data_IF_399575223524
#
_entry.id   IF_399575223524
#
_cell.length_a   1.000
_cell.length_b   1.000
_cell.length_c   1.000
_cell.angle_alpha   90.00
_cell.angle_beta   90.00
_cell.angle_gamma   90.00
#
_symmetry.space_group_name_H-M   'P 1'
#
loop_
_entity.id
_entity.type
_entity.pdbx_description
1 polymer ?
#
# COMPACT_ATOMS: atom_id res chain seq x y z
N UNK A 1 29.33 -1.93 -16.60
CA UNK A 1 29.38 -2.41 -17.82
C UNK A 1 28.02 -2.81 -18.70
N UNK A 2 26.94 -3.71 -18.38
CA UNK A 2 26.19 -4.24 -18.87
C UNK A 2 24.68 -3.95 -17.85
N UNK A 3 25.06 -3.53 -16.95
CA UNK A 3 23.66 -3.34 -15.46
C UNK A 3 23.39 -4.44 -14.78
N UNK A 4 24.32 -5.38 -14.83
CA UNK A 4 24.30 -6.49 -13.78
C UNK A 4 24.43 -6.28 -12.72
N UNK A 5 23.56 -6.52 -11.50
CA UNK A 5 23.83 -6.23 -10.09
C UNK A 5 24.78 -7.24 -9.75
N UNK A 6 26.02 -6.88 -9.03
CA UNK A 6 26.76 -7.87 -8.22
C UNK A 6 25.95 -8.59 -7.34
N UNK A 7 26.50 -10.11 -7.61
CA UNK A 7 25.88 -11.15 -7.08
C UNK A 7 25.85 -10.53 -5.21
N UNK A 8 24.70 -10.62 -4.92
CA UNK A 8 24.42 -10.50 -3.02
C UNK A 8 23.61 -9.07 -3.44
N UNK A 9 23.53 -8.53 -4.43
CA UNK A 9 22.72 -6.86 -4.45
C UNK A 9 21.45 -6.86 -5.19
N UNK A 10 20.43 -6.57 -4.61
CA UNK A 10 19.12 -6.26 -5.23
C UNK A 10 18.41 -5.23 -5.37
N UNK A 11 18.04 -4.57 -6.31
CA UNK A 11 16.76 -3.89 -5.86
C UNK A 11 15.42 -4.38 -5.56
N UNK A 12 14.30 -3.72 -4.96
CA UNK A 12 13.76 -4.34 -4.55
C UNK A 12 12.02 -3.28 -5.39
N UNK A 13 12.08 -3.62 -6.25
CA UNK A 13 10.21 -3.16 -6.88
C UNK A 13 9.40 -4.41 -7.80
N UNK A 14 10.26 -5.12 -8.45
CA UNK A 14 9.65 -6.14 -9.41
C UNK A 14 9.32 -7.34 -8.81
N UNK A 15 8.62 -8.30 -9.05
CA UNK A 15 8.26 -10.01 -8.45
C UNK A 15 9.34 -10.97 -8.50
N UNK A 16 10.20 -10.90 -9.40
CA UNK A 16 11.30 -10.97 -9.96
C UNK A 16 12.72 -10.43 -9.27
N UNK A 17 12.51 -8.85 -8.68
CA UNK A 17 13.39 -8.99 -7.61
C UNK A 17 13.37 -9.23 -6.24
N UNK A 18 11.82 -9.70 -5.73
CA UNK A 18 11.60 -10.17 -4.80
C UNK A 18 12.24 -11.88 -4.48
N UNK A 19 12.52 -12.52 -5.85
CA UNK A 19 12.27 -13.92 -6.16
C UNK A 19 13.81 -13.84 -5.65
N UNK A 20 14.46 -12.86 -6.44
CA UNK A 20 16.57 -12.67 -6.49
C UNK A 20 16.46 -12.80 -5.03
N UNK A 21 15.65 -11.39 -3.83
CA UNK A 21 16.02 -11.36 -2.77
C UNK A 21 15.72 -12.86 -2.05
N UNK A 22 15.07 -13.28 -1.85
CA UNK A 22 14.87 -14.28 -1.40
C UNK A 22 15.66 -15.89 -1.41
N UNK A 23 16.27 -15.97 -2.95
CA UNK A 23 17.24 -16.95 -3.49
C UNK A 23 18.48 -16.43 -2.35
N UNK A 24 18.58 -15.38 -2.48
CA UNK A 24 20.50 -14.52 -1.60
C UNK A 24 19.91 -14.61 -0.41
N UNK A 25 19.15 -14.88 -0.04
CA UNK A 25 18.80 -14.63 1.53
C UNK A 25 18.95 -16.44 2.56
N UNK A 26 18.78 -17.18 1.21
CA UNK A 26 19.47 -18.42 1.54
C UNK A 26 20.11 -18.90 2.27
N UNK A 27 21.44 -17.80 1.64
CA UNK A 27 22.53 -17.57 1.67
C UNK A 27 23.55 -16.97 1.93
N UNK A 28 23.08 -16.14 2.45
CA UNK A 28 23.10 -14.68 3.31
C UNK A 28 23.17 -14.91 4.57
N UNK A 29 23.79 -14.49 5.29
CA UNK A 29 24.07 -14.37 7.07
C UNK A 29 23.75 -13.18 7.27
N UNK A 30 24.34 -11.62 6.94
CA UNK A 30 24.35 -10.51 7.13
C UNK A 30 23.77 -9.73 5.80
N UNK A 31 22.71 -8.69 6.51
CA UNK A 31 22.00 -8.36 5.13
C UNK A 31 21.90 -6.59 5.51
N UNK A 32 22.09 -5.93 5.02
CA UNK A 32 22.32 -4.37 4.49
C UNK A 32 20.73 -4.54 4.06
N UNK A 33 20.07 -3.04 4.15
CA UNK A 33 19.02 -2.26 3.82
C UNK A 33 19.31 -1.47 3.32
N UNK A 34 19.65 -0.12 2.19
CA UNK A 34 19.61 0.82 1.84
C UNK A 34 18.64 1.56 1.53
N UNK A 35 18.17 2.49 2.74
CA UNK A 35 16.62 3.05 2.82
C UNK A 35 15.88 3.10 3.83
N UNK A 36 15.53 3.82 4.66
CA UNK A 36 14.81 3.83 5.30
C UNK A 36 13.48 4.35 5.62
N UNK A 37 12.96 3.99 4.42
CA UNK A 37 11.44 4.30 3.87
C UNK A 37 10.49 3.00 3.93
N UNK A 38 9.47 3.31 3.42
CA UNK A 38 8.59 2.03 3.75
C UNK A 38 8.83 0.64 3.23
N UNK A 39 9.22 0.25 1.96
CA UNK A 39 9.43 -0.83 1.32
C UNK A 39 10.68 -1.03 2.04
N UNK A 40 11.88 -0.89 2.40
CA UNK A 40 12.90 -1.11 3.11
C UNK A 40 13.01 -1.29 4.25
N UNK A 41 12.37 -0.57 4.98
CA UNK A 41 11.42 -1.52 6.28
C UNK A 41 10.56 -2.55 6.53
N UNK A 42 9.43 -2.55 5.77
CA UNK A 42 9.41 -4.22 5.21
C UNK A 42 10.16 -5.01 4.54
N UNK A 43 10.85 -4.65 4.26
CA UNK A 43 11.98 -5.63 3.36
C UNK A 43 13.09 -6.26 4.64
N UNK A 44 13.47 -5.21 5.50
CA UNK A 44 14.32 -5.14 6.63
C UNK A 44 14.07 -6.44 7.65
N UNK A 45 12.09 -6.20 8.03
CA UNK A 45 11.86 -6.96 8.92
C UNK A 45 11.54 -8.33 8.38
N UNK A 46 11.29 -8.50 7.12
CA UNK A 46 11.01 -9.77 6.05
C UNK A 46 12.03 -10.71 6.24
N UNK A 47 13.86 -9.88 6.12
CA UNK A 47 15.10 -10.74 6.47
C UNK A 47 15.08 -10.73 7.84
N UNK A 48 14.83 -10.00 8.76
CA UNK A 48 14.91 -10.21 10.07
C UNK A 48 14.15 -12.28 10.52
N UNK A 49 13.07 -11.68 10.22
CA UNK A 49 12.23 -13.17 10.29
C UNK A 49 12.85 -14.25 9.42
N UNK A 50 13.31 -14.17 8.66
CA UNK A 50 14.41 -15.25 7.66
C UNK A 50 15.74 -15.58 8.72
N UNK A 51 16.06 -14.74 9.69
CA UNK A 51 16.90 -15.21 10.32
C UNK A 51 18.36 -14.27 10.09
N UNK A 52 17.93 -13.51 9.10
CA UNK A 52 19.59 -12.53 8.92
C UNK A 52 19.55 -11.40 10.05
N UNK A 53 21.24 -11.48 10.16
CA UNK A 53 21.25 -10.35 10.66
C UNK A 53 21.48 -8.77 9.69
N UNK A 54 20.25 -8.26 10.09
CA UNK A 54 19.57 -6.83 9.02
C UNK A 54 19.93 -5.56 9.66
N UNK A 55 21.07 -4.40 9.19
CA UNK A 55 21.09 -3.15 9.41
C UNK A 55 19.94 -2.63 8.08
N UNK A 56 19.56 -1.93 8.43
CA UNK A 56 18.69 -0.48 7.66
C UNK A 56 19.54 0.79 7.55
N UNK A 57 20.51 1.34 6.63
CA UNK A 57 20.80 2.32 6.28
C UNK A 57 20.33 3.31 5.93
N UNK A 58 20.27 4.43 6.44
CA UNK A 58 19.35 5.83 6.14
C UNK A 58 20.16 7.30 5.99
N UNK A 59 20.28 7.93 4.89
CA UNK A 59 21.06 8.84 4.73
C UNK A 59 20.27 9.99 5.58
N UNK A 60 18.85 10.26 5.95
CA UNK A 60 18.52 11.35 6.71
C UNK A 60 18.06 10.94 8.39
N UNK A 61 17.77 12.15 8.95
CA UNK A 61 17.82 12.11 10.55
C UNK A 61 17.09 11.10 11.42
N UNK A 62 15.99 10.27 10.30
CA UNK A 62 15.11 9.59 10.84
C UNK A 62 14.60 9.14 9.53
N UNK A 63 14.08 7.66 10.26
CA UNK A 63 13.32 6.59 9.60
C UNK A 63 11.79 7.09 8.84
N UNK A 64 11.58 6.75 7.77
CA UNK A 64 10.35 7.08 7.19
C UNK A 64 9.92 9.07 6.67
N UNK A 65 11.24 9.50 6.52
CA UNK A 65 11.32 11.37 6.72
C UNK A 65 10.36 12.04 5.93
N UNK A 66 9.70 11.40 5.26
CA UNK A 66 8.56 12.30 4.53
C UNK A 66 7.11 12.18 5.24
N UNK A 67 7.01 11.07 6.28
CA UNK A 67 5.66 10.45 6.72
C UNK A 67 5.83 10.38 8.32
N UNK A 68 6.84 10.72 8.80
CA UNK A 68 6.72 10.72 10.39
C UNK A 68 8.15 12.24 10.52
N UNK A 69 7.71 12.80 12.08
CA UNK A 69 8.51 13.48 12.27
C UNK A 69 9.43 12.65 13.11
N UNK A 70 10.80 13.80 13.95
CA UNK A 70 11.77 13.41 14.06
C UNK A 70 11.68 12.28 15.43
N UNK A 71 10.60 12.68 16.25
CA UNK A 71 10.05 12.14 17.40
C UNK A 71 9.34 10.65 17.31
N UNK A 72 8.83 10.54 16.06
CA UNK A 72 8.08 9.42 15.80
C UNK A 72 9.23 8.54 15.27
N UNK A 73 9.78 9.04 14.55
CA UNK A 73 10.93 8.54 13.87
C UNK A 73 12.00 7.52 15.02
N UNK A 74 12.65 8.30 16.15
CA UNK A 74 13.00 8.15 17.15
C UNK A 74 12.52 6.89 17.68
N UNK A 75 10.98 6.57 18.29
CA UNK A 75 9.96 5.65 18.44
C UNK A 75 10.23 4.68 17.65
N UNK A 76 10.20 4.74 16.57
CA UNK A 76 10.20 3.63 15.23
C UNK A 76 11.62 2.87 15.50
N UNK A 77 12.61 3.48 15.44
CA UNK A 77 14.31 2.77 15.86
C UNK A 77 14.40 2.51 16.71
N UNK A 78 13.68 2.32 17.55
CA UNK A 78 13.48 1.72 19.39
C UNK A 78 12.15 0.60 18.84
N UNK A 79 11.41 0.67 18.65
CA UNK A 79 10.34 -0.22 18.20
C UNK A 79 11.22 -1.79 17.34
N UNK A 80 11.77 -1.00 16.11
CA UNK A 80 12.19 -1.97 15.25
C UNK A 80 13.48 -2.23 15.37
N UNK A 81 14.59 -1.65 16.73
CA UNK A 81 15.49 -2.55 17.17
C UNK A 81 14.88 -3.55 18.07
N UNK A 82 13.78 -3.53 18.81
CA UNK A 82 13.46 -4.32 19.87
C UNK A 82 12.16 -5.66 18.92
N UNK A 83 12.43 -5.69 17.51
CA UNK A 83 12.19 -6.82 16.35
C UNK A 83 13.02 -6.98 15.56
N UNK A 84 14.66 -6.64 16.11
CA UNK A 84 16.01 -7.30 15.50
C UNK A 84 16.53 -6.50 14.48
N UNK A 85 15.71 -5.71 14.36
CA UNK A 85 16.33 -4.22 13.04
C UNK A 85 17.29 -3.58 13.52
N UNK A 86 18.10 -3.58 13.05
CA UNK A 86 19.27 -2.03 13.33
C UNK A 86 19.28 -1.00 12.42
N UNK A 87 19.31 -0.20 12.75
CA UNK A 87 19.31 0.99 11.96
C UNK A 87 20.95 1.59 12.40
N UNK A 88 20.97 2.59 11.26
CA UNK A 88 21.75 3.62 11.50
C UNK A 88 21.46 4.41 10.22
N UNK A 89 21.20 5.94 11.17
CA UNK A 89 20.82 7.27 10.50
C UNK A 89 22.08 8.46 10.11
N UNK A 90 21.65 8.67 9.25
CA UNK A 90 22.63 10.20 8.59
C UNK A 90 24.05 9.18 8.19
N UNK A 91 23.70 7.74 7.44
CA UNK A 91 24.59 7.15 7.08
C UNK A 91 24.55 7.05 5.75
N UNK A 92 25.50 7.60 5.13
CA UNK A 92 25.25 7.62 3.45
C UNK A 92 26.77 6.65 3.12
N UNK A 93 26.10 5.65 1.92
CA UNK A 93 26.92 4.68 1.32
C UNK A 93 27.44 5.12 0.52
N UNK A 94 28.91 5.36 -0.02
CA UNK A 94 29.70 5.37 -1.07
C UNK A 94 30.20 4.59 -1.72
N UNK A 95 30.12 3.33 -1.50
CA UNK A 95 30.75 2.24 -2.41
C UNK A 95 30.24 1.01 -1.72
N UNK A 96 29.74 0.31 -3.07
CA UNK A 96 29.80 -1.25 -2.77
C UNK A 96 31.08 -2.21 -2.48
N UNK A 97 31.81 -2.91 -2.10
CA UNK A 97 32.19 -3.95 -1.97
C UNK A 97 32.23 -5.26 -2.59
N UNK A 98 33.17 -6.04 -3.07
CA UNK A 98 32.94 -7.19 -3.63
C UNK A 98 33.60 -7.17 -5.12
N UNK A 99 34.04 -8.43 -5.81
CA UNK A 99 34.69 -8.63 -6.80
C UNK A 99 33.83 -9.53 -7.83
N UNK A 100 33.76 -10.61 -7.29
CA UNK A 100 32.51 -11.87 -7.85
C UNK A 100 31.34 -12.00 -7.10
N UNK A 101 31.15 -11.45 -5.79
CA UNK A 101 29.82 -11.21 -5.04
C UNK A 101 30.49 -10.04 -4.10
N UNK A 102 28.99 -9.44 -3.25
CA UNK A 102 28.98 -8.71 -1.97
C UNK A 102 29.80 -8.87 -1.00
N UNK A 103 31.00 -8.56 -0.81
CA UNK A 103 31.52 -8.32 0.76
C UNK A 103 31.41 -7.50 1.65
N UNK A 104 30.33 -6.34 1.14
CA UNK A 104 30.08 -5.06 2.29
C UNK A 104 29.94 -3.38 1.20
N UNK A 105 29.64 -3.24 2.05
CA UNK A 105 29.68 -1.22 1.85
C UNK A 105 30.04 -0.18 2.63
N UNK A 106 30.71 0.69 2.14
CA UNK A 106 31.73 2.10 2.44
C UNK A 106 30.62 2.50 2.92
N UNK A 107 30.67 3.35 3.72
CA UNK A 107 30.03 4.63 4.53
C UNK A 107 31.01 5.91 4.37
N UNK A 108 30.28 6.63 4.00
CA UNK A 108 30.94 8.09 4.44
C UNK A 108 31.86 7.96 5.67
N UNK A 109 32.88 7.91 5.80
CA UNK A 109 33.62 8.21 6.98
C UNK A 109 34.28 7.09 6.91
N UNK A 110 34.62 6.61 5.76
CA UNK A 110 35.68 5.03 5.18
C UNK A 110 35.26 3.58 6.27
N UNK A 111 33.95 4.06 7.08
CA UNK A 111 33.70 2.84 7.95
C UNK A 111 33.17 1.83 6.70
N UNK A 112 33.75 0.33 6.94
CA UNK A 112 33.28 -1.00 6.11
C UNK A 112 32.10 -1.61 6.81
N UNK A 113 30.83 -1.93 6.42
CA UNK A 113 30.16 -2.98 6.85
C UNK A 113 29.32 -3.97 5.95
N UNK A 114 30.60 -5.01 6.97
CA UNK A 114 30.11 -6.12 5.73
C UNK A 114 29.05 -7.03 5.46
N UNK A 115 28.75 -7.48 4.73
CA UNK A 115 27.28 -7.68 4.01
C UNK A 115 27.25 -8.62 2.75
N UNK A 116 26.75 -9.97 2.95
CA UNK A 116 26.20 -10.69 2.37
C UNK A 116 25.20 -10.41 1.20
N UNK A 117 24.48 -9.69 1.71
CA UNK A 117 22.89 -8.98 1.02
C UNK A 117 22.86 -8.00 0.90
N UNK A 118 22.83 -7.07 -0.37
CA UNK A 118 22.25 -5.78 0.04
C UNK A 118 20.97 -5.48 -0.79
N UNK A 119 19.80 -5.14 0.01
CA UNK A 119 18.53 -4.39 -0.60
C UNK A 119 18.43 -3.34 -0.63
N UNK A 120 18.53 -2.86 -1.84
CA UNK A 120 18.75 -0.98 -2.67
C UNK A 120 17.10 -0.90 -2.52
N UNK A 121 16.61 0.53 -1.06
CA UNK A 121 14.99 0.54 -1.41
C UNK A 121 15.41 2.35 -1.12
N UNK A 122 16.06 3.13 -2.39
CA UNK A 122 16.30 4.46 -1.93
C UNK A 122 15.37 5.39 -2.56
N UNK A 123 13.84 4.61 -2.78
CA UNK A 123 13.10 5.61 -3.71
C UNK A 123 12.50 5.01 -5.26
N UNK A 124 11.79 5.83 -5.70
CA UNK A 124 11.25 5.25 -7.03
C UNK A 124 11.36 6.63 -7.75
N UNK A 125 11.71 6.66 -9.30
CA UNK A 125 11.69 7.96 -10.21
C UNK A 125 10.34 7.19 -11.41
N UNK A 126 9.52 8.01 -12.02
CA UNK A 126 8.72 7.71 -12.87
C UNK A 126 9.73 7.24 -13.86
N UNK A 127 8.81 6.08 -14.84
CA UNK A 127 9.13 6.05 -15.97
C UNK A 127 8.36 6.93 -17.40
N UNK A 128 8.96 7.59 -18.13
CA UNK A 128 8.30 8.70 -18.71
C UNK A 128 9.26 8.93 -20.10
N UNK A 129 9.70 7.35 -20.73
CA UNK A 129 10.65 7.80 -21.65
C UNK A 129 9.55 7.44 -23.30
N UNK A 130 8.95 6.90 -22.69
CA UNK A 130 7.91 6.92 -24.10
C UNK A 130 6.97 7.41 -24.24
N UNK A 131 6.36 8.74 -23.30
CA UNK A 131 5.88 9.88 -23.49
C UNK A 131 6.91 10.88 -24.09
N UNK A 132 8.01 10.97 -23.42
CA UNK A 132 8.99 12.05 -23.90
C UNK A 132 9.34 11.66 -25.41
N UNK A 133 9.67 10.66 -26.20
CA UNK A 133 9.66 10.14 -26.99
C UNK A 133 8.45 10.43 -27.96
N UNK A 134 7.88 10.57 -27.65
CA UNK A 134 6.38 10.75 -28.28
C UNK A 134 5.78 12.49 -28.23
N UNK A 135 7.09 13.04 -27.56
CA UNK A 135 6.81 14.69 -27.39
C UNK A 135 5.47 15.27 -26.55
N UNK A 136 5.33 14.51 -25.49
CA UNK A 136 4.25 15.04 -24.18
C UNK A 136 5.27 15.73 -23.58
N UNK A 137 4.36 16.09 -22.51
CA UNK A 137 5.08 16.80 -21.54
C UNK A 137 5.67 16.08 -20.43
N UNK A 138 7.13 16.74 -20.06
CA UNK A 138 7.61 15.63 -18.86
C UNK A 138 8.46 16.32 -18.13
N UNK A 139 8.23 16.27 -17.09
CA UNK A 139 8.87 16.79 -15.61
C UNK A 139 9.43 16.00 -14.57
N UNK A 140 8.92 16.18 -13.39
CA UNK A 140 9.41 14.71 -12.44
C UNK A 140 8.49 13.56 -12.94
N UNK A 141 6.85 13.56 -13.85
CA UNK A 141 6.51 12.53 -14.41
C UNK A 141 5.92 12.82 -15.30
N UNK A 142 5.05 12.46 -16.25
CA UNK A 142 4.19 12.69 -17.59
C UNK A 142 3.16 14.02 -16.79
N UNK A 143 3.15 14.76 -17.36
CA UNK A 143 2.41 15.68 -17.15
C UNK A 143 0.52 15.55 -17.27
N UNK A 144 0.20 16.15 -16.24
CA UNK A 144 -1.45 15.53 -16.69
C UNK A 144 -2.60 16.87 -16.04
N UNK A 145 -3.57 16.91 -16.38
CA UNK A 145 -4.72 17.74 -16.23
C UNK A 145 -5.51 17.47 -15.06
N UNK A 146 -6.65 17.48 -14.45
CA UNK A 146 -7.40 17.38 -13.42
C UNK A 146 -8.29 16.24 -13.91
N UNK A 147 -8.13 15.41 -15.22
CA UNK A 147 -8.75 14.60 -15.93
C UNK A 147 -8.18 13.34 -16.31
N UNK A 148 -7.13 13.91 -15.89
CA UNK A 148 -5.46 12.73 -16.08
C UNK A 148 -5.13 13.17 -17.70
N UNK A 149 -5.57 13.74 -18.12
CA UNK A 149 -5.19 13.73 -20.00
C UNK A 149 -3.54 14.92 -19.86
N UNK A 150 -2.79 14.49 -21.19
CA UNK A 150 -1.95 15.27 -21.51
C UNK A 150 -2.36 16.52 -21.80
N UNK A 151 -1.86 17.73 -21.30
CA UNK A 151 -2.26 19.32 -22.02
C UNK A 151 -1.63 18.97 -23.59
N UNK A 152 -1.11 18.65 -24.20
CA UNK A 152 -0.04 18.51 -25.72
C UNK A 152 -1.10 17.74 -26.22
N UNK A 153 -1.52 16.57 -26.26
CA UNK A 153 -3.02 15.70 -26.49
C UNK A 153 -3.96 15.64 -25.82
N UNK A 154 -5.09 15.56 -25.51
CA UNK A 154 -6.56 15.12 -24.53
C UNK A 154 -6.90 13.76 -25.31
N UNK A 155 -6.49 13.76 -26.31
CA UNK A 155 -6.50 11.51 -26.69
C UNK A 155 -5.73 10.81 -25.33
N UNK A 156 -4.79 11.73 -25.22
CA UNK A 156 -3.64 10.35 -24.30
C UNK A 156 -3.70 10.80 -22.66
N UNK A 157 -3.70 9.71 -21.70
CA UNK A 157 -3.79 10.12 -20.51
C UNK A 157 -3.03 8.92 -19.81
N UNK A 158 -2.35 9.61 -18.35
CA UNK A 158 -1.25 9.29 -17.59
C UNK A 158 -1.79 8.62 -16.37
N UNK A 159 -1.42 7.71 -15.89
CA UNK A 159 -2.10 7.41 -14.46
C UNK A 159 -1.34 6.58 -13.80
N UNK A 160 -1.41 6.65 -12.42
CA UNK A 160 -0.51 6.22 -11.51
C UNK A 160 1.35 6.95 -11.33
N UNK A 161 1.91 5.76 -10.88
CA UNK A 161 3.17 6.38 -10.53
C UNK A 161 4.18 7.39 -11.60
N UNK A 162 3.86 7.12 -12.69
CA UNK A 162 4.42 7.83 -13.71
C UNK A 162 3.44 9.02 -14.10
N UNK A 163 2.64 9.28 -13.40
CA UNK A 163 1.78 10.37 -13.62
C UNK A 163 2.15 11.99 -12.34
N UNK A 164 2.26 13.16 -13.29
CA UNK A 164 2.67 14.04 -12.11
C UNK A 164 1.44 15.13 -12.12
N UNK A 165 0.05 15.10 -11.38
CA UNK A 165 -0.63 15.65 -11.17
C UNK A 165 -0.20 17.21 -10.20
N UNK A 166 -0.90 18.61 -10.78
CA UNK A 166 -0.01 19.69 -9.71
C UNK A 166 1.01 19.38 -9.33
N UNK A 167 2.46 19.37 -10.34
CA UNK A 167 3.78 19.12 -9.78
C UNK A 167 3.80 17.46 -8.92
N UNK A 168 3.14 17.27 -9.07
CA UNK A 168 3.19 16.03 -7.76
C UNK A 168 3.26 14.56 -8.68
N UNK A 169 4.50 13.67 -8.30
CA UNK A 169 4.23 11.96 -8.46
C UNK A 169 4.07 11.37 -7.03
N UNK A 170 2.77 11.10 -6.77
CA UNK A 170 2.21 10.12 -5.63
C UNK A 170 2.52 9.15 -5.56
N UNK A 171 3.57 8.08 -6.15
CA UNK A 171 4.03 6.76 -5.56
C UNK A 171 3.55 5.86 -5.57
N UNK A 172 2.11 5.68 -4.74
CA UNK A 172 1.18 5.01 -4.14
C UNK A 172 0.19 4.18 -4.75
N UNK A 173 -0.21 3.02 -4.17
CA UNK A 173 -1.57 2.27 -4.76
C UNK A 173 -2.96 3.30 -4.81
N UNK A 174 -3.56 3.68 -3.88
CA UNK A 174 -4.10 4.35 -3.62
C UNK A 174 -4.40 5.61 -4.34
N UNK A 175 -3.91 6.36 -4.63
CA UNK A 175 -3.79 7.73 -5.51
C UNK A 175 -4.13 6.95 -7.03
N UNK A 176 -3.28 5.86 -7.32
CA UNK A 176 -2.97 5.19 -8.09
C UNK A 176 -4.54 4.93 -9.04
N UNK A 177 -5.09 4.32 -7.90
CA UNK A 177 -6.78 3.97 -8.19
C UNK A 177 -7.85 5.55 -8.53
N UNK A 178 -8.02 6.17 -7.82
CA UNK A 178 -8.26 7.42 -7.88
C UNK A 178 -8.14 8.20 -9.18
N UNK A 179 -6.76 8.02 -9.36
CA UNK A 179 -6.45 8.59 -10.97
C UNK A 179 -7.34 7.82 -11.92
N UNK A 180 -6.99 6.27 -12.27
CA UNK A 180 -7.31 5.37 -12.60
C UNK A 180 -9.48 5.56 -13.02
N UNK A 181 -10.00 5.89 -11.64
CA UNK A 181 -11.25 6.35 -11.67
C UNK A 181 -11.85 7.02 -12.40
N UNK A 182 -10.78 8.22 -12.72
CA UNK A 182 -11.71 9.43 -13.08
C UNK A 182 -10.89 9.21 -14.81
N UNK A 183 -10.53 8.46 -14.96
CA UNK A 183 -9.84 8.25 -16.13
C UNK A 183 -10.93 7.37 -17.05
N UNK A 184 -11.54 6.55 -16.49
CA UNK A 184 -12.40 5.49 -16.40
C UNK A 184 -13.74 6.15 -16.47
N UNK A 185 -13.89 7.27 -15.94
CA UNK A 185 -15.23 7.81 -15.76
C UNK A 185 -15.41 8.73 -17.15
N UNK A 186 -14.20 9.28 -16.85
CA UNK A 186 -13.87 10.74 -18.44
C UNK A 186 -14.47 9.44 -20.02
N UNK A 187 -13.51 8.07 -20.14
CA UNK A 187 -13.32 7.39 -21.33
C UNK A 187 -14.78 6.82 -21.52
N UNK A 188 -15.73 6.77 -20.21
CA UNK A 188 -16.35 5.37 -20.41
C UNK A 188 -18.22 6.62 -20.43
N UNK A 189 -17.42 8.31 -20.73
CA UNK A 189 -18.55 9.07 -20.30
C UNK A 189 -19.78 8.76 -19.58
N UNK A 190 -19.05 7.77 -18.32
CA UNK A 190 -20.12 7.71 -17.36
C UNK A 190 -20.06 8.96 -16.14
N UNK A 191 -19.26 9.57 -16.27
CA UNK A 191 -19.09 10.87 -15.85
C UNK A 191 -17.83 11.72 -16.47
N UNK A 192 -18.44 12.72 -17.56
CA UNK A 192 -17.62 13.17 -18.61
C UNK A 192 -16.86 14.83 -17.32
N UNK A 193 -17.62 14.72 -16.34
CA UNK A 193 -16.67 16.05 -15.87
C UNK A 193 -16.26 15.62 -14.84
N UNK A 194 -15.16 14.02 -14.54
CA UNK A 194 -14.93 13.73 -13.50
C UNK A 194 -13.37 14.14 -13.12
N UNK A 195 -13.13 14.50 -12.07
CA UNK A 195 -11.79 15.44 -12.00
C UNK A 195 -10.92 14.75 -10.44
N UNK A 196 -9.36 14.78 -10.95
CA UNK A 196 -8.73 14.16 -9.71
C UNK A 196 -8.31 15.12 -8.62
N UNK A 197 -8.68 15.38 -7.80
CA UNK A 197 -7.97 16.88 -6.95
C UNK A 197 -6.88 16.30 -6.03
N UNK A 198 -6.07 15.86 -6.55
CA UNK A 198 -4.79 15.11 -5.37
C UNK A 198 -4.90 14.38 -4.52
N UNK A 199 -4.10 13.83 -4.18
CA UNK A 199 -3.87 12.47 -3.34
C UNK A 199 -4.27 13.51 -1.39
N UNK A 200 -4.75 12.60 -0.88
CA UNK A 200 -4.22 12.62 0.56
C UNK A 200 -4.37 11.48 1.31
N UNK A 201 -2.43 11.24 1.29
CA UNK A 201 -2.43 9.49 1.47
C UNK A 201 -2.16 9.28 2.76
N UNK A 202 -3.23 8.28 2.68
CA UNK A 202 -2.54 7.57 4.33
C UNK A 202 -2.04 6.23 3.98
N UNK A 203 -0.79 6.19 4.27
CA UNK A 203 0.30 5.38 4.30
C UNK A 203 0.70 4.20 5.65
N UNK A 204 0.66 3.09 5.47
CA UNK A 204 0.62 2.52 6.37
C UNK A 204 2.12 1.85 6.45
N UNK A 205 2.86 1.62 7.40
CA UNK A 205 3.85 0.37 7.20
C UNK A 205 3.31 -0.97 7.38
N UNK A 206 3.89 -1.79 6.49
CA UNK A 206 3.38 -3.36 6.63
C UNK A 206 4.49 -4.23 7.21
N UNK A 207 5.38 -3.69 8.13
CA UNK A 207 6.76 -4.27 8.74
C UNK A 207 5.98 -5.23 10.14
N UNK A 208 5.85 -6.45 9.61
CA UNK A 208 4.98 -7.31 11.49
C UNK A 208 5.56 -7.28 12.70
N UNK A 209 4.56 -6.40 13.30
CA UNK A 209 5.24 -6.30 15.15
C UNK A 209 5.45 -5.03 15.30
N UNK A 210 4.90 -4.04 13.69
CA UNK A 210 5.26 -2.51 13.75
C UNK A 210 3.72 -1.86 13.61
N UNK A 211 2.88 -1.55 14.17
CA UNK A 211 1.50 -1.13 13.75
C UNK A 211 1.69 0.59 13.61
N UNK A 212 1.85 1.14 12.44
CA UNK A 212 2.59 2.71 12.17
C UNK A 212 1.31 2.96 10.62
N UNK A 213 0.42 3.94 11.51
CA UNK A 213 -0.47 4.87 10.11
C UNK A 213 0.33 6.74 10.54
N UNK A 214 0.41 6.87 9.20
CA UNK A 214 0.27 8.45 9.14
C UNK A 214 -0.83 8.47 7.76
N UNK A 215 -0.54 10.19 7.89
CA UNK A 215 -1.67 10.87 6.98
C UNK A 215 -1.53 12.11 7.32
N UNK A 216 -1.83 13.27 5.69
CA UNK A 216 -1.40 14.12 5.62
C UNK A 216 -0.07 15.09 6.46
N UNK A 217 -0.14 16.15 6.73
CA UNK A 217 1.16 16.79 6.81
C UNK A 217 1.23 16.51 8.75
N UNK A 218 2.40 15.99 8.89
CA UNK A 218 3.06 15.58 10.06
C UNK A 218 3.64 16.52 10.76
N UNK A 219 4.63 17.00 9.87
CA UNK A 219 5.93 18.45 9.92
C UNK A 219 5.60 19.47 10.18
N UNK A 220 4.14 19.77 11.34
CA UNK A 220 3.67 21.08 11.53
C UNK A 220 4.56 21.73 13.03
N UNK A 221 4.68 22.78 13.13
CA UNK A 221 5.43 23.32 14.43
C UNK A 221 4.67 22.99 15.42
N UNK A 222 5.24 22.42 16.60
CA UNK A 222 3.62 22.92 18.01
C UNK A 222 3.61 23.69 18.33
N UNK A 223 4.09 25.08 18.02
CA UNK A 223 3.66 26.36 18.27
C UNK A 223 2.90 27.29 16.94
N UNK A 224 2.62 26.37 16.09
CA UNK A 224 1.78 27.04 14.93
C UNK A 224 0.91 27.72 15.52
N UNK A 225 0.36 28.87 15.22
CA UNK A 225 -0.92 29.93 16.12
C UNK A 225 -2.43 29.38 14.78
N UNK A 226 -2.09 28.51 13.79
CA UNK A 226 -3.23 28.14 12.79
C UNK A 226 -3.51 26.86 13.08
N UNK A 227 -2.77 25.95 13.52
CA UNK A 227 -2.71 24.38 13.62
C UNK A 227 -2.31 24.13 15.14
N UNK A 228 -3.95 23.46 15.39
CA UNK A 228 -3.89 22.90 17.12
C UNK A 228 -2.86 21.33 16.82
N UNK A 229 -1.86 21.07 17.17
CA UNK A 229 -1.22 19.67 17.65
C UNK A 229 -1.70 19.22 19.17
N UNK A 230 -1.41 17.67 18.83
CA UNK A 230 -1.36 17.16 19.74
C UNK A 230 -0.81 15.74 19.74
N UNK A 231 0.12 15.71 20.84
CA UNK A 231 0.84 14.67 20.74
C UNK A 231 0.81 14.07 22.40
N UNK A 232 0.90 12.35 22.08
CA UNK A 232 1.48 11.59 23.24
C UNK A 232 2.32 10.65 22.78
N UNK A 233 3.39 10.43 23.54
CA UNK A 233 4.54 9.60 23.48
C UNK A 233 4.92 9.05 24.92
N UNK A 234 4.59 7.29 24.94
CA UNK A 234 4.93 6.25 25.62
C UNK A 234 6.53 5.72 24.90
N UNK A 235 7.35 6.30 25.29
CA UNK A 235 8.69 5.61 24.08
C UNK A 235 8.80 3.80 24.58
N UNK A 236 8.87 3.60 26.12
CA UNK A 236 8.98 2.52 26.96
C UNK A 236 8.00 1.49 26.10
N UNK A 237 6.84 1.55 25.66
CA UNK A 237 5.75 0.57 24.75
C UNK A 237 5.67 1.08 23.72
N UNK A 238 6.71 1.89 22.70
CA UNK A 238 6.92 2.14 21.80
C UNK A 238 6.03 2.47 20.77
N UNK A 239 5.17 3.61 21.43
CA UNK A 239 3.69 4.17 21.47
C UNK A 239 4.20 6.06 21.12
N UNK A 240 3.08 6.37 20.01
CA UNK A 240 3.25 7.53 19.57
C UNK A 240 2.21 7.64 18.54
N UNK A 241 1.37 9.44 18.68
CA UNK A 241 0.27 9.61 18.67
C UNK A 241 0.30 10.72 18.47
N UNK A 242 0.65 11.14 17.29
CA UNK A 242 0.32 13.05 17.24
C UNK A 242 -0.44 12.86 15.98
N UNK A 243 -1.79 14.27 16.17
CA UNK A 243 -3.27 15.00 15.40
C UNK A 243 -2.64 15.86 15.13
N UNK A 244 -2.56 16.98 14.02
CA UNK A 244 -2.33 18.16 13.39
C UNK A 244 -4.08 18.62 13.06
N UNK A 245 -4.77 19.38 13.45
CA UNK A 245 -5.86 19.96 13.60
C UNK A 245 -6.10 21.33 12.64
N UNK A 246 -6.71 21.45 11.70
CA UNK A 246 -7.30 23.02 11.24
C UNK A 246 -8.50 22.99 11.13
N UNK A 247 -8.80 24.32 11.76
CA UNK A 247 -10.58 24.56 11.26
C UNK A 247 -11.51 23.58 11.65
N UNK A 248 -11.62 22.82 12.43
CA UNK A 248 -11.53 21.91 12.96
C UNK A 248 -11.50 20.40 12.25
N UNK A 249 -10.75 20.41 11.40
CA UNK A 249 -10.63 19.23 10.78
C UNK A 249 -9.17 18.53 10.58
N UNK A 250 -8.97 17.17 10.82
CA UNK A 250 -7.52 16.43 10.63
C UNK A 250 -6.69 17.04 9.39
N UNK A 251 -5.59 17.46 9.37
CA UNK A 251 -4.94 17.82 8.18
C UNK A 251 -3.99 17.05 8.05
N UNK A 252 -3.39 16.36 9.39
CA UNK A 252 -2.24 15.01 9.63
C UNK A 252 -2.56 14.08 11.08
N UNK A 253 -2.00 13.20 10.92
CA UNK A 253 -1.74 12.17 11.98
C UNK A 253 -0.42 11.39 12.12
N UNK A 254 0.31 11.16 12.84
CA UNK A 254 0.90 10.13 13.16
C UNK A 254 0.53 8.75 14.27
N UNK A 255 -0.02 7.88 13.85
CA UNK A 255 -0.21 6.70 14.96
C UNK A 255 0.52 5.73 14.87
N UNK A 256 1.57 5.48 15.60
CA UNK A 256 2.47 4.16 16.23
C UNK A 256 2.38 3.41 17.10
N UNK A 257 2.03 2.65 17.36
CA UNK A 257 1.93 1.42 18.21
C UNK A 257 0.32 1.61 19.07
N UNK A 258 0.07 0.55 19.45
CA UNK A 258 -1.44 0.75 19.78
C UNK A 258 -2.41 1.78 19.76
N UNK A 259 -2.69 1.48 18.04
CA UNK A 259 -3.32 2.30 17.70
C UNK A 259 -5.28 2.43 17.63
N UNK A 260 -6.11 1.65 18.71
CA UNK A 260 -7.63 1.14 18.47
C UNK A 260 -7.97 2.51 17.78
N UNK A 261 -7.56 3.91 18.11
CA UNK A 261 -8.85 4.78 17.28
C UNK A 261 -8.27 4.95 16.08
N UNK A 262 -7.50 4.48 15.39
CA UNK A 262 -6.72 5.16 13.50
C UNK A 262 -7.36 4.78 12.58
N UNK A 263 -8.80 3.99 12.73
CA UNK A 263 -10.01 3.70 12.31
C UNK A 263 -10.55 4.82 12.00
N UNK A 264 -10.82 5.49 12.91
CA UNK A 264 -11.65 6.92 13.73
C UNK A 264 -11.08 7.86 12.91
N UNK A 265 -9.49 8.13 13.08
CA UNK A 265 -8.61 8.82 12.69
C UNK A 265 -8.45 9.12 10.94
N UNK A 266 -8.44 8.01 10.36
CA UNK A 266 -8.71 7.98 9.09
C UNK A 266 -9.82 7.99 8.80
N UNK A 267 -10.91 7.77 9.18
CA UNK A 267 -12.00 8.08 8.56
C UNK A 267 -12.15 9.46 8.41
N UNK A 268 -12.22 10.43 9.97
CA UNK A 268 -12.48 11.58 9.85
C UNK A 268 -11.15 12.50 8.70
N UNK A 269 -10.15 12.04 8.56
CA UNK A 269 -8.99 12.77 7.85
C UNK A 269 -9.84 12.72 5.96
N UNK A 270 -10.10 11.14 6.18
CA UNK A 270 -10.33 10.88 4.46
C UNK A 270 -11.52 11.69 4.22
N UNK A 271 -12.70 12.10 5.26
CA UNK A 271 -13.38 12.62 4.74
C UNK A 271 -13.83 14.45 5.08
N UNK A 272 -12.73 14.88 5.77
CA UNK A 272 -12.53 15.66 5.84
C UNK A 272 -13.74 16.29 7.11
N UNK A 273 -14.02 15.44 7.92
CA UNK A 273 -14.94 15.73 8.80
C UNK A 273 -15.02 16.77 10.09
N UNK A 274 -15.43 16.88 10.55
CA UNK A 274 -15.46 17.63 12.20
C UNK A 274 -14.81 17.13 13.00
N UNK A 275 -13.82 16.89 13.61
CA UNK A 275 -13.03 16.32 14.79
C UNK A 275 -14.13 16.54 16.11
N UNK A 276 -14.01 15.67 17.30
CA UNK A 276 -15.34 15.66 18.11
C UNK A 276 -14.51 17.08 19.32
N UNK A 277 -15.14 17.51 19.79
CA UNK A 277 -15.42 18.68 21.01
C UNK A 277 -14.04 18.60 21.82
N UNK A 278 -13.90 16.86 22.03
CA UNK A 278 -12.81 16.21 23.54
C UNK A 278 -12.02 15.81 22.00
N UNK A 279 -10.62 17.05 21.91
CA UNK A 279 -9.27 16.23 20.56
C UNK A 279 -9.14 14.80 21.21
N UNK A 280 -8.87 14.82 22.68
CA UNK A 280 -7.73 14.00 23.32
C UNK A 280 -8.67 12.93 23.48
N UNK A 281 -9.96 12.59 23.41
CA UNK A 281 -10.85 11.09 22.60
C UNK A 281 -10.16 10.39 21.46
N UNK A 282 -9.44 11.28 20.88
CA UNK A 282 -8.77 10.62 19.28
C UNK A 282 -8.12 10.12 19.85
N UNK A 283 -6.84 10.66 20.92
CA UNK A 283 -5.32 10.08 21.40
C UNK A 283 -5.62 8.91 22.34
N UNK A 284 -6.62 8.77 22.90
CA UNK A 284 -7.24 7.74 23.85
C UNK A 284 -8.76 7.93 23.75
N UNK A 285 -9.17 6.45 23.28
CA UNK A 285 -10.13 6.21 23.86
C UNK A 285 -10.55 6.28 25.13
N UNK A 286 -11.89 6.98 25.81
CA UNK A 286 -12.57 6.87 26.75
C UNK A 286 -12.86 6.20 27.13
N UNK A 287 -12.85 4.67 28.30
CA UNK A 287 -13.77 3.67 28.69
C UNK A 287 -14.72 4.45 28.92
N UNK A 288 -15.34 4.38 28.02
CA UNK A 288 -16.85 4.86 27.86
C UNK A 288 -17.83 4.03 26.98
N UNK A 289 -18.57 3.24 26.72
CA UNK A 289 -19.56 2.05 26.61
C UNK A 289 -19.02 2.97 24.43
N UNK A 290 -18.96 2.02 23.69
CA UNK A 290 -18.47 2.19 22.32
C UNK A 290 -19.87 2.69 22.13
N UNK A 291 -20.01 4.20 21.60
CA UNK A 291 -20.93 5.40 20.54
C UNK A 291 -20.41 6.20 20.32
N UNK A 292 -19.46 5.86 19.25
CA UNK A 292 -20.20 6.26 17.78
C UNK A 292 -19.26 5.29 16.63
N UNK A 293 -20.17 3.99 16.71
CA UNK A 293 -19.44 3.50 15.65
C UNK A 293 -21.16 3.25 14.83
N UNK A 294 -20.95 4.85 13.65
CA UNK A 294 -22.29 4.65 12.77
C UNK A 294 -22.41 3.14 12.31
N UNK A 295 -24.05 2.24 12.72
CA UNK A 295 -24.13 1.17 12.49
C UNK A 295 -23.83 0.63 11.13
N UNK A 296 -23.39 -0.43 11.07
CA UNK A 296 -22.97 -0.76 9.11
C UNK A 296 -24.16 -0.33 8.39
N UNK A 297 -24.99 -0.46 8.76
CA UNK A 297 -26.51 -0.11 8.35
C UNK A 297 -26.45 1.12 7.73
N UNK A 298 -26.19 2.26 8.54
CA UNK A 298 -25.63 3.78 8.48
C UNK A 298 -24.82 3.89 7.56
N UNK A 299 -23.60 3.07 7.27
CA UNK A 299 -22.47 4.35 6.73
C UNK A 299 -22.85 3.41 5.33
N UNK A 300 -22.68 4.98 4.19
CA UNK A 300 -22.89 4.96 2.91
C UNK A 300 -22.19 4.02 1.98
N UNK A 301 -22.50 3.28 1.17
CA UNK A 301 -22.48 2.46 0.37
C UNK A 301 -20.63 2.78 -0.82
N UNK A 302 -20.86 4.04 -1.22
CA UNK A 302 -19.30 4.57 -1.48
C UNK A 302 -18.51 4.53 -0.87
N UNK A 303 -17.99 4.82 0.64
CA UNK A 303 -17.00 4.35 2.03
C UNK A 303 -15.81 3.52 2.04
N UNK A 304 -15.05 3.67 1.51
CA UNK A 304 -13.74 2.68 1.54
C UNK A 304 -13.58 2.17 2.77
N UNK A 305 -13.80 0.91 2.80
CA UNK A 305 -13.92 0.18 4.17
C UNK A 305 -11.82 -0.48 3.63
N UNK A 306 -11.57 -1.16 3.16
CA UNK A 306 -10.17 -1.31 3.00
C UNK A 306 -9.37 -0.19 1.97
N UNK A 307 -8.58 0.32 2.14
CA UNK A 307 -7.93 1.25 1.54
C UNK A 307 -6.92 0.79 0.58
N UNK A 308 -5.92 -0.42 0.76
CA UNK A 308 -5.14 -0.94 0.29
C UNK A 308 -5.57 -1.48 -1.16
N UNK A 309 -6.77 -2.46 -1.14
CA UNK A 309 -7.16 -2.99 -2.57
C UNK A 309 -8.53 -2.17 -2.52
N UNK A 310 -8.38 -0.99 -2.29
CA UNK A 310 -9.99 -0.25 -2.80
C UNK A 310 -11.45 -0.85 -2.65
N UNK A 311 -12.03 -1.43 -1.76
CA UNK A 311 -12.83 -2.06 -1.64
C UNK A 311 -13.96 -1.01 -0.68
N UNK A 312 -15.05 -0.88 -1.04
CA UNK A 312 -15.83 0.30 -0.09
C UNK A 312 -17.11 -0.91 0.43
N UNK A 313 -18.09 -0.23 1.15
CA UNK A 313 -18.83 -1.05 1.93
C UNK A 313 -19.97 -1.59 0.78
N UNK A 314 -20.23 -0.82 -0.22
CA UNK A 314 -20.87 -1.69 -1.25
C UNK A 314 -20.51 -2.66 -1.81
N UNK A 315 -18.90 -2.56 -2.57
CA UNK A 315 -18.27 -3.53 -3.07
C UNK A 315 -18.21 -4.68 -1.61
N UNK A 316 -18.23 -4.82 -0.73
CA UNK A 316 -18.25 -5.93 0.18
C UNK A 316 -19.91 -6.39 0.09
N UNK A 317 -21.13 -5.72 -0.22
CA UNK A 317 -22.34 -5.83 -0.01
C UNK A 317 -22.85 -6.67 -1.11
N UNK A 318 -21.80 -6.22 -2.26
CA UNK A 318 -22.37 -6.22 -3.43
C UNK A 318 -22.29 -8.21 -3.23
N UNK A 319 -20.29 -8.18 -2.83
CA UNK A 319 -19.96 -9.36 -3.13
C UNK A 319 -20.85 -10.48 -2.30
N UNK A 320 -21.20 -10.34 -1.19
CA UNK A 320 -22.15 -10.88 -0.19
C UNK A 320 -23.23 -11.26 -0.95
N UNK A 321 -24.09 -10.53 -1.72
CA UNK A 321 -25.07 -10.17 -2.55
C UNK A 321 -24.74 -11.48 -3.73
N UNK A 322 -23.72 -11.49 -3.98
CA UNK A 322 -23.03 -12.05 -5.06
C UNK A 322 -23.22 -13.98 -4.88
N UNK A 323 -23.46 -13.92 -3.46
CA UNK A 323 -23.34 -15.58 -2.85
C UNK A 323 -21.85 -15.55 -1.27
N UNK A 324 -21.14 -14.45 -1.28
CA UNK A 324 -20.29 -14.69 -0.32
C UNK A 324 -21.43 -14.75 0.73
N UNK A 325 -21.22 -15.79 2.32
CA UNK A 325 -21.80 -15.76 3.05
C UNK A 325 -20.91 -16.03 4.70
N UNK A 326 -19.72 -15.52 4.62
CA UNK A 326 -18.52 -15.48 5.46
C UNK A 326 -17.19 -14.88 5.23
N UNK A 327 -16.59 -14.55 6.02
CA UNK A 327 -15.51 -13.34 6.12
C UNK A 327 -14.56 -14.06 5.46
N UNK A 328 -14.26 -15.35 4.99
CA UNK A 328 -12.97 -16.11 4.04
C UNK A 328 -13.67 -15.55 2.78
N UNK A 329 -14.73 -15.89 2.08
CA UNK A 329 -15.05 -15.75 0.74
C UNK A 329 -15.45 -14.13 0.34
N UNK A 330 -15.91 -13.53 1.40
CA UNK A 330 -15.85 -12.16 1.04
C UNK A 330 -13.95 -11.56 0.84
N UNK A 331 -13.44 -11.88 1.79
CA UNK A 331 -11.74 -12.06 1.70
C UNK A 331 -10.94 -12.25 0.37
N UNK A 332 -12.10 -13.19 0.03
CA UNK A 332 -11.09 -13.78 -1.48
C UNK A 332 -12.08 -12.76 -2.75
N UNK A 333 -13.08 -13.07 -2.88
CA UNK A 333 -13.63 -11.88 -3.67
C UNK A 333 -13.42 -10.42 -3.81
N UNK A 334 -13.29 -9.87 -2.43
CA UNK A 334 -13.19 -8.09 -2.51
C UNK A 334 -11.77 -8.21 -2.76
N UNK A 335 -10.84 -9.14 -2.28
CA UNK A 335 -9.65 -8.69 -1.67
C UNK A 335 -9.44 -7.74 -0.45
N UNK A 336 -10.40 -7.40 0.16
CA UNK A 336 -10.28 -7.42 1.77
C UNK A 336 -9.43 -7.63 2.48
N UNK A 337 -8.24 -7.29 3.64
CA UNK A 337 -7.66 -7.87 4.52
C UNK A 337 -6.40 -7.90 3.52
N UNK A 338 -6.14 -8.00 2.91
CA UNK A 338 -5.12 -8.88 2.19
C UNK A 338 -3.87 -8.06 1.87
N UNK A 339 -4.12 -6.95 2.30
CA UNK A 339 -3.36 -5.87 1.97
C UNK A 339 -2.44 -5.52 3.60
N UNK A 340 -2.94 -4.32 3.87
CA UNK A 340 -2.20 -4.11 5.43
C UNK A 340 -2.56 -4.88 6.97
N UNK A 341 -3.96 -5.45 6.33
CA UNK A 341 -4.89 -6.34 7.29
C UNK A 341 -5.27 -4.95 8.28
N UNK A 342 -5.33 -4.18 8.18
CA UNK A 342 -5.96 -3.14 9.10
C UNK A 342 -7.73 -2.81 9.19
N UNK A 343 -8.40 -3.22 8.15
CA UNK A 343 -9.71 -3.11 7.70
C UNK A 343 -10.10 -4.43 7.95
N UNK A 344 -9.68 -5.35 8.82
CA UNK A 344 -10.01 -6.92 9.22
C UNK A 344 -11.19 -6.67 10.42
N UNK A 345 -11.53 -5.74 11.19
CA UNK A 345 -12.48 -5.32 12.17
C UNK A 345 -13.89 -4.89 11.58
N UNK A 346 -13.21 -4.07 10.97
CA UNK A 346 -14.41 -3.58 9.88
C UNK A 346 -14.89 -4.09 8.94
N UNK A 347 -14.50 -4.77 7.98
CA UNK A 347 -14.69 -5.78 7.51
C UNK A 347 -15.73 -6.79 8.30
N UNK A 348 -15.16 -7.66 9.29
CA UNK A 348 -16.08 -8.80 10.15
C UNK A 348 -17.10 -8.13 10.47
N UNK A 349 -16.90 -6.68 10.98
CA UNK A 349 -18.48 -5.87 11.59
C UNK A 349 -19.62 -5.49 10.44
N UNK A 350 -18.80 -5.53 9.16
CA UNK A 350 -19.64 -5.63 8.02
C UNK A 350 -20.45 -6.78 7.91
N UNK A 351 -19.55 -7.93 7.92
CA UNK A 351 -20.09 -8.97 7.44
C UNK A 351 -20.71 -9.91 8.52
N UNK A 352 -20.58 -9.42 10.00
CA UNK A 352 -21.90 -10.19 10.89
C UNK A 352 -23.23 -9.21 10.80
N UNK A 353 -22.92 -7.69 10.69
CA UNK A 353 -24.27 -7.43 10.11
C UNK A 353 -24.91 -7.59 9.03
N UNK A 354 -24.08 -7.88 7.72
CA UNK A 354 -25.15 -8.85 6.60
C UNK A 354 -25.57 -9.61 7.27
N UNK A 355 -25.00 -10.69 7.72
CA UNK A 355 -25.71 -12.06 8.65
C UNK A 355 -26.56 -12.19 9.53
N UNK A 356 -26.69 -10.77 9.95
CA UNK A 356 -27.75 -10.71 10.14
C UNK A 356 -29.22 -10.25 9.96
N UNK A 357 -28.56 -9.51 8.69
CA UNK A 357 -29.31 -8.71 7.83
C UNK A 357 -30.48 -9.37 6.58
N UNK A 358 -29.29 -10.43 6.19
CA UNK A 358 -29.75 -11.13 4.89
C UNK A 358 -29.31 -12.21 4.92
N UNK A 359 -29.81 -13.09 6.16
CA UNK A 359 -28.98 -14.58 6.72
C UNK A 359 -29.29 -15.65 5.42
N UNK A 360 -28.43 -16.73 5.69
CA UNK A 360 -28.56 -17.61 4.73
C UNK A 360 -30.15 -18.25 4.51
N UNK A 361 -30.32 -18.71 3.70
CA UNK A 361 -31.75 -19.72 3.54
C UNK A 361 -31.57 -21.03 3.76
N UNK A 362 -30.66 -21.55 3.65
CA UNK A 362 -29.83 -22.99 3.90
C UNK A 362 -29.68 -23.13 5.08
N UNK A 363 -29.05 -22.14 5.83
CA UNK A 363 -28.65 -22.32 7.69
C UNK A 363 -30.37 -22.46 8.28
N UNK A 364 -31.63 -21.78 7.96
CA UNK A 364 -32.45 -21.94 8.76
C UNK A 364 -33.16 -23.15 8.48
N UNK A 365 -32.61 -23.99 7.41
CA UNK A 365 -33.47 -25.39 7.75
C UNK A 365 -33.15 -26.64 8.46
N UNK A 366 -31.99 -26.30 9.14
CA UNK A 366 -31.28 -27.49 10.35
C UNK A 366 -31.86 -28.22 11.18
N UNK A 367 -32.63 -26.70 11.74
CA UNK A 367 -32.74 -27.31 13.49
C UNK A 367 -34.27 -27.30 13.84
N UNK A 368 -35.30 -27.84 13.04
CA UNK A 368 -36.39 -27.82 13.27
C UNK A 368 -36.97 -29.24 13.00
N UNK A 369 -36.17 -30.33 12.76
CA UNK A 369 -37.14 -31.15 12.52
C UNK A 369 -36.38 -32.25 14.05
N UNK A 370 -36.79 -31.95 15.56
CA UNK A 370 -36.92 -33.14 16.40
C UNK A 370 -38.15 -33.19 17.31
N UNK A 371 -39.32 -33.28 17.05
CA UNK A 371 -39.77 -33.01 18.06
C UNK A 371 -41.26 -33.52 17.45
N UNK A 372 -41.66 -35.10 17.90
CA UNK A 372 -42.97 -35.86 17.78
C UNK A 372 -44.01 -36.35 16.73
N UNK A 373 -43.86 -37.80 16.31
CA UNK A 373 -45.64 -38.21 16.40
C UNK A 373 -45.62 -39.32 15.94
N UNK A 374 -45.73 -40.44 16.90
CA UNK A 374 -45.51 -42.03 17.21
C UNK A 374 -46.35 -42.54 16.03
N UNK A 375 -45.97 -43.63 15.64
CA UNK A 375 -46.65 -44.82 14.43
C UNK A 375 -47.82 -45.25 14.35
N UNK A 376 -47.41 -45.39 12.47
CA UNK A 376 -48.48 -45.96 11.81
C UNK A 376 -49.79 -46.47 11.86
N UNK A 377 -50.00 -46.86 10.07
CA UNK A 377 -49.94 -47.67 8.90
C UNK A 377 -50.42 -47.26 7.68
N UNK A 378 -49.43 -48.10 6.90
CA UNK A 378 -50.01 -48.27 5.68
C UNK A 378 -51.04 -47.23 4.49
N UNK A 379 -50.41 -47.51 3.34
CA UNK A 379 -50.61 -48.26 2.14
C UNK A 379 -50.25 -47.54 0.68
N UNK A 380 -49.54 -48.24 0.06
CA UNK A 380 -49.76 -48.48 -1.68
C UNK A 380 -48.46 -47.59 -2.30
N UNK A 381 -48.08 -48.39 -3.10
CA UNK A 381 -47.45 -48.28 -4.79
C UNK A 381 -47.09 -47.16 -5.51
N UNK A 382 -46.34 -47.49 -6.18
CA UNK A 382 -45.67 -46.86 -7.38
C UNK A 382 -45.74 -45.65 -7.84
N UNK A 383 -44.76 -44.92 -8.92
CA UNK A 383 -44.00 -45.58 -9.68
C UNK A 383 -43.34 -44.14 -10.48
N UNK A 384 -41.69 -44.79 -10.67
CA UNK A 384 -40.97 -44.34 -12.43
C UNK A 384 -40.54 -42.75 -11.95
N UNK A 385 -39.28 -42.62 -12.22
CA UNK A 385 -38.32 -41.46 -12.89
C UNK A 385 -37.15 -41.12 -12.37
N UNK A 386 -36.23 -41.84 -12.94
CA UNK A 386 -35.29 -41.70 -12.96
C UNK A 386 -34.71 -40.64 -14.11
N UNK A 387 -34.17 -39.92 -14.26
CA UNK A 387 -32.44 -39.42 -15.15
C UNK A 387 -31.93 -38.86 -14.68
N UNK A 388 -30.96 -39.22 -14.82
CA UNK A 388 -29.31 -38.83 -14.48
C UNK A 388 -29.22 -37.17 -15.53
N UNK A 389 -28.18 -36.71 -15.51
CA UNK A 389 -27.55 -35.66 -16.39
C UNK A 389 -26.81 -34.87 -15.79
N UNK A 390 -25.11 -35.50 -15.08
CA UNK A 390 -23.92 -35.25 -14.55
C UNK A 390 -23.57 -34.06 -15.63
N UNK A 391 -23.42 -32.81 -15.41
CA UNK A 391 -22.70 -31.74 -16.18
C UNK A 391 -21.18 -31.35 -15.73
N UNK A 392 -20.30 -31.85 -16.33
CA UNK A 392 -18.80 -31.37 -15.73
C UNK A 392 -18.49 -29.90 -15.93
N UNK A 393 -17.73 -28.77 -15.17
CA UNK A 393 -17.41 -28.25 -15.46
C UNK A 393 -16.55 -27.48 -16.44
N UNK A 394 -16.62 -27.07 -17.58
CA UNK A 394 -16.10 -26.67 -18.69
C UNK A 394 -14.89 -25.94 -18.13
N UNK A 395 -13.61 -26.51 -18.54
CA UNK A 395 -12.19 -25.74 -18.82
C UNK A 395 -12.02 -24.90 -19.77
N UNK A 396 -11.77 -23.35 -19.28
CA UNK A 396 -11.19 -22.58 -20.48
C UNK A 396 -10.08 -22.43 -20.84
N UNK A 397 -9.54 -22.72 -22.17
CA UNK A 397 -9.03 -22.87 -22.65
C UNK A 397 -8.39 -22.04 -24.29
N UNK A 398 -7.48 -20.90 -23.79
CA UNK A 398 -7.33 -20.10 -24.99
C UNK A 398 -5.57 -19.79 -24.90
N UNK A 399 -5.30 -20.55 -25.87
CA UNK A 399 -3.86 -20.74 -26.36
C UNK A 399 -4.25 -20.15 -27.80
N UNK A 400 -3.86 -18.90 -28.20
CA UNK A 400 -3.62 -18.01 -29.36
C UNK A 400 -2.21 -17.41 -29.49
N UNK A 401 -1.74 -18.25 -30.91
CA UNK A 401 -0.16 -17.83 -31.23
C UNK A 401 -0.17 -16.74 -31.92
N UNK A 402 1.16 -16.36 -31.37
CA UNK A 402 0.60 -14.59 -32.64
C UNK A 402 1.84 -15.36 -33.84
N UNK A 403 1.18 -14.04 -34.81
CA UNK A 403 1.55 -13.82 -36.08
C UNK A 403 3.07 -14.17 -36.44
N UNK A 404 3.80 -14.77 -37.67
CA UNK A 404 4.78 -14.01 -37.72
C UNK A 404 5.18 -12.54 -38.04
N UNK A 405 6.73 -12.66 -37.44
CA UNK A 405 7.32 -11.01 -37.72
C UNK A 405 7.44 -10.85 -39.25
N UNK A 406 6.70 -9.64 -38.99
CA UNK A 406 7.18 -8.96 -40.49
C UNK A 406 8.33 -8.15 -40.46
N UNK A 407 9.58 -7.99 -41.38
CA UNK A 407 10.22 -7.54 -40.56
C UNK A 407 9.98 -5.62 -41.17
N UNK A 408 9.73 -5.10 -39.85
CA UNK A 408 10.60 -3.48 -40.53
C UNK A 408 11.65 -2.89 -40.59
N UNK A 409 12.22 -2.38 -41.34
CA UNK A 409 13.07 -1.61 -41.58
C UNK A 409 13.16 -0.26 -41.13
N UNK A 410 14.03 -0.25 -40.10
CA UNK A 410 14.02 0.97 -39.84
C UNK A 410 15.49 1.51 -40.48
N UNK A 411 15.52 3.03 -40.49
CA UNK A 411 16.68 3.41 -41.26
C UNK A 411 17.85 3.84 -40.07
N UNK A 412 19.22 3.49 -40.19
CA UNK A 412 20.14 3.64 -39.49
C UNK A 412 20.76 4.83 -40.11
N UNK A 413 20.93 5.88 -38.89
CA UNK A 413 21.36 6.74 -38.63
C UNK A 413 22.69 7.01 -37.15
N UNK A 414 23.69 6.96 -37.77
CA UNK A 414 24.99 7.28 -37.01
C UNK A 414 24.68 7.82 -35.83
N UNK A 415 25.23 7.06 -34.74
CA UNK A 415 26.53 7.26 -33.44
C UNK A 415 26.64 8.45 -33.23
N UNK A 416 26.11 8.65 -31.74
CA UNK A 416 27.50 9.36 -31.05
C UNK A 416 27.52 8.75 -29.41
N UNK A 417 28.96 8.32 -29.37
CA UNK A 417 29.48 7.76 -27.88
C UNK A 417 29.56 7.56 -27.09
N UNK A 418 28.55 7.79 -25.77
CA UNK A 418 28.98 7.68 -24.31
C UNK A 418 27.75 8.43 -23.63
N UNK A 419 26.85 7.51 -23.22
CA UNK A 419 26.33 7.67 -21.85
C UNK A 419 25.34 6.27 -21.92
N UNK A 420 25.40 5.64 -20.79
CA UNK A 420 24.82 4.11 -20.82
C UNK A 420 23.94 4.44 -19.94
N UNK A 421 22.51 4.43 -19.97
CA UNK A 421 21.51 4.78 -19.97
C UNK A 421 20.14 3.74 -18.91
N UNK A 422 20.66 2.87 -18.12
CA UNK A 422 20.10 2.08 -17.01
C UNK A 422 20.77 1.73 -15.97
N UNK A 423 21.94 1.97 -15.64
CA UNK A 423 22.41 2.75 -14.04
C UNK A 423 21.33 3.71 -13.35
N UNK A 424 21.16 5.15 -14.58
CA UNK A 424 20.80 6.01 -13.96
C UNK A 424 19.50 5.28 -13.98
N UNK A 425 18.94 4.69 -14.45
CA UNK A 425 17.22 3.79 -14.73
C UNK A 425 16.74 3.16 -13.51
N UNK A 426 17.85 2.13 -12.62
CA UNK A 426 18.00 1.75 -11.75
C UNK A 426 17.66 2.32 -9.99
N UNK A 427 19.00 3.77 -10.39
CA UNK A 427 19.64 4.04 -9.11
C UNK A 427 19.99 5.35 -9.23
N UNK A 428 18.55 5.78 -10.04
CA UNK A 428 18.89 7.73 -10.70
C UNK A 428 19.53 8.59 -9.13
N UNK A 429 19.98 9.03 -9.03
CA UNK A 429 20.06 10.37 -7.75
C UNK A 429 19.37 11.16 -7.63
N UNK A 430 18.98 11.76 -6.11
CA UNK A 430 18.56 11.74 -5.26
C UNK A 430 19.37 13.04 -5.51
N UNK A 431 19.19 13.89 -6.39
CA UNK A 431 19.90 15.39 -6.07
C UNK A 431 18.47 16.24 -5.50
N UNK A 432 18.56 15.87 -3.84
CA UNK A 432 17.69 16.61 -3.07
C UNK A 432 18.55 17.91 -3.27
N UNK A 433 17.55 19.25 -4.30
CA UNK A 433 17.77 20.30 -3.68
C UNK A 433 17.40 20.67 -2.20
N UNK A 434 18.26 21.41 -1.69
CA UNK A 434 17.79 22.03 -0.44
C UNK A 434 16.73 22.94 -1.01
N UNK A 435 15.33 23.26 -0.28
CA UNK A 435 14.24 24.49 0.11
C UNK A 435 15.36 25.13 1.08
N UNK A 436 16.12 26.01 0.32
CA UNK A 436 16.06 27.44 1.41
C UNK A 436 15.02 27.55 2.17
N UNK A 437 15.82 27.75 3.42
CA UNK A 437 14.73 28.61 4.25
C UNK A 437 14.11 29.61 3.81
N UNK A 438 12.87 30.38 3.85
CA UNK A 438 12.77 31.63 4.00
C UNK A 438 11.48 31.83 5.01
#
# INVERSE_FOLDING_TARGET
>A
PDGTLLPGVAAFRTLDDCRHILTQSERATRAVVLGGGLLGLEAARGLVRRGLDTTVLHAAGHLMNRQLDRRAGQVLVRTLAGLGVRSRLEARVVRIHGDERLAGVELAGDEVLDADLLVVSTGVVAVTDLAAAAGLPVEAGIVVDDQMRSPADPAVFAVGDCAQHDGTVQGLVAPAWDQVRVVADVVTAADPAARYSGARPVTRLKASGVDLATMGEVDVDEFDEDAEVLQFVDVTRGTFKKLVIRGDRLVGAIMLGDNPTVGTVTQLFDRQAPVPADRRSLLFPTRTEVTVTDSPATLPDRVTICRCNNVTKGGITRCWLDGARDLPAIVTGTRATTGCGTCRDAVAGIVEWLAAADPDPSAAAGDNCAAGLEESPQTDRRSSGGCSATAEPRRYSSAGRPPPRGEVRWPSGTTNPGVDSTLRRKFGGSNATPHAAS
#
